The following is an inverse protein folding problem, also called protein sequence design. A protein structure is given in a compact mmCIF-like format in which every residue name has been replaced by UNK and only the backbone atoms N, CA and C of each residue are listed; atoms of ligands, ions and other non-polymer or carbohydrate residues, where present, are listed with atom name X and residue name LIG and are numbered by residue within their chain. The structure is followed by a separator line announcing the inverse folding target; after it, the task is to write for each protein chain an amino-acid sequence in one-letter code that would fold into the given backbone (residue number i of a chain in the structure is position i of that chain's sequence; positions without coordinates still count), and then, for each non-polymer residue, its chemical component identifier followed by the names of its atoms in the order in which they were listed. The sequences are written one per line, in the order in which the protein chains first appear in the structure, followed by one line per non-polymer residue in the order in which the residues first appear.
data_IF_813241526616
#
_entry.id   IF_813241526616
#
_cell.length_a   1.000
_cell.length_b   1.000
_cell.length_c   1.000
_cell.angle_alpha   90.00
_cell.angle_beta   90.00
_cell.angle_gamma   90.00
#
_symmetry.space_group_name_H-M   'P 1'
#
loop_
_entity.id
_entity.type
_entity.pdbx_description
1 polymer ?
#
# COMPACT_ATOMS: atom_id res chain seq x y z
N UNK A 1 8.33 -3.87 -33.63
CA UNK A 1 6.86 -3.07 -32.78
C UNK A 1 5.72 -4.04 -32.90
N UNK A 2 5.32 -4.78 -31.45
CA UNK A 2 4.20 -5.48 -31.22
C UNK A 2 4.18 -4.68 -29.64
N UNK A 3 3.56 -3.90 -29.96
CA UNK A 3 2.53 -3.06 -28.79
C UNK A 3 1.40 -3.99 -27.99
N UNK A 4 1.56 -4.38 -27.37
CA UNK A 4 -0.14 -4.95 -26.76
C UNK A 4 0.26 -5.93 -25.53
N UNK A 5 1.17 -5.44 -24.63
CA UNK A 5 1.58 -6.22 -23.09
C UNK A 5 0.81 -5.01 -22.30
N UNK A 6 -0.23 -5.29 -22.07
CA UNK A 6 -0.98 -4.48 -21.10
C UNK A 6 -1.61 -4.38 -20.32
N UNK A 7 -1.69 -6.05 -20.29
CA UNK A 7 -2.62 -6.69 -19.57
C UNK A 7 -2.35 -8.30 -19.56
N UNK A 8 -1.00 -8.90 -19.95
CA UNK A 8 -0.62 -10.33 -20.00
C UNK A 8 -0.89 -11.02 -18.27
N UNK A 9 -1.45 -11.55 -17.49
CA UNK A 9 -1.90 -12.13 -16.79
C UNK A 9 -0.96 -12.61 -15.68
N UNK A 10 -0.30 -11.20 -15.07
CA UNK A 10 0.96 -11.09 -14.09
C UNK A 10 0.56 -12.50 -13.01
N UNK A 11 1.55 -13.30 -13.04
CA UNK A 11 1.24 -14.40 -11.53
C UNK A 11 1.37 -13.62 -10.18
N UNK A 12 0.28 -14.44 -9.52
CA UNK A 12 0.13 -13.66 -8.09
C UNK A 12 1.49 -13.43 -7.55
N UNK A 13 2.16 -14.34 -7.32
CA UNK A 13 4.03 -14.57 -6.87
C UNK A 13 4.57 -12.47 -7.40
N UNK A 14 4.34 -12.56 -9.26
CA UNK A 14 4.93 -10.96 -9.15
C UNK A 14 3.91 -9.82 -8.99
N UNK A 15 2.58 -9.81 -8.80
CA UNK A 15 2.24 -9.00 -7.99
C UNK A 15 2.29 -8.40 -6.39
N UNK A 16 2.24 -9.73 -5.65
CA UNK A 16 3.12 -10.27 -4.60
C UNK A 16 4.35 -8.77 -4.34
N UNK A 17 5.25 -9.32 -5.29
CA UNK A 17 6.22 -8.39 -4.64
C UNK A 17 6.44 -7.24 -5.32
N UNK A 18 5.52 -6.90 -6.19
CA UNK A 18 5.32 -5.46 -6.91
C UNK A 18 4.88 -4.91 -5.75
N UNK A 19 3.70 -5.39 -5.27
CA UNK A 19 3.15 -5.01 -3.90
C UNK A 19 4.12 -4.32 -2.70
N UNK A 20 5.15 -5.41 -2.70
CA UNK A 20 5.88 -5.39 -1.42
C UNK A 20 6.66 -4.55 -1.55
N UNK A 21 7.37 -4.00 -2.95
CA UNK A 21 8.00 -2.56 -3.01
C UNK A 21 7.36 -1.68 -3.38
N UNK A 22 6.10 -1.72 -3.53
CA UNK A 22 5.28 -0.71 -3.64
C UNK A 22 4.93 -0.01 -2.11
N UNK A 23 4.62 -1.34 -1.45
CA UNK A 23 4.44 -0.73 0.06
C UNK A 23 5.69 -0.21 1.11
N UNK A 24 6.71 -0.55 0.65
CA UNK A 24 8.05 -0.40 1.62
C UNK A 24 8.59 0.89 0.96
N UNK A 25 8.30 0.92 -0.06
CA UNK A 25 8.74 2.82 -0.65
C UNK A 25 7.37 3.50 -0.06
N UNK A 26 6.44 3.13 0.28
CA UNK A 26 5.39 3.79 0.96
C UNK A 26 5.61 4.35 2.16
N UNK A 27 5.95 3.33 3.14
CA UNK A 27 6.34 3.09 4.09
C UNK A 27 7.94 3.93 4.52
N UNK A 28 8.66 3.97 3.31
CA UNK A 28 9.67 5.19 3.10
C UNK A 28 9.67 6.28 3.19
N UNK A 29 8.75 6.74 2.44
CA UNK A 29 7.87 8.30 2.07
C UNK A 29 6.76 8.58 3.04
N UNK A 30 5.84 7.75 4.11
CA UNK A 30 5.99 8.22 5.35
C UNK A 30 6.79 9.00 6.54
N UNK A 31 7.82 7.75 6.60
CA UNK A 31 8.76 8.03 7.45
C UNK A 31 9.50 9.18 6.92
N UNK A 32 10.01 9.75 5.85
CA UNK A 32 10.17 10.90 5.62
C UNK A 32 9.31 12.25 5.90
N UNK A 33 8.61 12.09 5.43
CA UNK A 33 7.30 12.80 6.15
C UNK A 33 6.75 12.92 7.51
N UNK A 34 7.20 11.96 8.45
CA UNK A 34 7.13 11.72 9.58
C UNK A 34 5.40 11.27 9.93
N UNK A 35 4.53 10.98 8.76
CA UNK A 35 2.68 10.80 8.84
C UNK A 35 2.53 8.96 9.27
N UNK A 36 2.13 9.31 10.16
CA UNK A 36 1.45 8.22 11.09
C UNK A 36 0.47 7.53 9.82
N UNK A 37 0.44 6.59 8.99
CA UNK A 37 -0.50 6.53 7.76
C UNK A 37 -1.62 5.73 8.71
N UNK A 38 -1.59 4.64 9.35
CA UNK A 38 -2.38 4.05 9.99
C UNK A 38 -3.26 4.57 11.05
N UNK A 39 -3.23 5.98 11.49
CA UNK A 39 -3.85 6.55 12.45
C UNK A 39 -5.09 7.02 11.87
N UNK A 40 -6.39 6.78 12.53
CA UNK A 40 -7.36 6.81 11.49
C UNK A 40 -7.69 8.48 10.93
N UNK A 41 -7.84 8.24 9.64
CA UNK A 41 -8.12 9.42 8.31
C UNK A 41 -6.91 9.74 8.21
N UNK A 42 -5.52 9.74 8.23
CA UNK A 42 -4.65 10.32 7.87
C UNK A 42 -4.37 9.51 6.71
N UNK A 43 -4.32 8.81 6.29
CA UNK A 43 -4.69 8.28 4.58
C UNK A 43 -5.70 8.65 3.43
N UNK A 44 -6.92 9.34 4.38
CA UNK A 44 -7.73 10.33 4.11
C UNK A 44 -7.12 11.91 3.49
N UNK A 45 -6.79 11.76 3.74
CA UNK A 45 -6.16 13.54 4.12
C UNK A 45 -5.33 12.97 3.30
N UNK A 46 -3.86 12.40 3.44
CA UNK A 46 -3.20 12.20 2.45
C UNK A 46 -3.37 12.16 0.74
N UNK A 47 -4.22 11.26 0.39
CA UNK A 47 -5.27 11.34 -0.95
C UNK A 47 -5.77 12.89 -1.24
N UNK A 48 -6.66 13.32 -0.18
CA UNK A 48 -6.72 14.86 -0.28
C UNK A 48 -6.02 15.99 -0.23
N UNK A 49 -4.88 15.51 -0.93
CA UNK A 49 -3.84 16.51 -0.88
C UNK A 49 -3.52 17.64 0.73
N UNK A 50 -4.19 16.94 1.69
CA UNK A 50 -4.01 17.69 2.90
C UNK A 50 -2.61 17.16 3.28
N UNK A 51 -1.34 18.15 3.30
CA UNK A 51 0.03 18.19 3.86
C UNK A 51 -0.11 18.17 5.64
N UNK A 52 -0.57 18.39 6.22
CA UNK A 52 -1.00 19.21 7.25
C UNK A 52 0.08 17.95 8.51
N UNK A 53 0.29 16.97 7.80
CA UNK A 53 0.71 15.79 8.60
C UNK A 53 2.20 15.39 8.53
N UNK A 54 2.84 16.16 6.97
CA UNK A 54 3.64 15.97 6.56
C UNK A 54 4.40 16.75 7.32
N UNK A 55 5.91 17.03 8.12
CA UNK A 55 6.36 17.99 8.52
C UNK A 55 7.70 18.00 7.86
N UNK A 56 7.84 19.31 7.87
CA UNK A 56 9.73 20.14 7.51
C UNK A 56 9.72 20.41 5.46
N UNK A 57 8.44 20.36 5.25
CA UNK A 57 8.01 20.86 4.07
C UNK A 57 8.63 20.13 3.06
N UNK A 58 8.62 18.76 2.86
CA UNK A 58 8.62 17.58 2.23
C UNK A 58 7.87 17.69 1.04
N UNK A 59 7.33 18.70 0.32
CA UNK A 59 6.46 19.09 -0.43
C UNK A 59 6.52 17.71 -1.77
N UNK A 60 7.61 17.24 -2.24
CA UNK A 60 8.08 16.56 -3.36
C UNK A 60 7.76 15.10 -2.45
N UNK A 61 8.34 14.78 -1.54
CA UNK A 61 7.64 13.31 -0.87
C UNK A 61 6.63 13.28 -0.32
N UNK A 62 5.75 13.75 -0.12
CA UNK A 62 4.06 14.26 0.01
C UNK A 62 3.83 13.97 -0.96
N UNK A 63 3.90 14.24 -2.05
CA UNK A 63 3.63 14.19 -3.55
C UNK A 63 3.46 12.55 -4.00
N UNK A 64 4.51 12.36 -3.59
CA UNK A 64 5.20 10.96 -4.32
C UNK A 64 3.97 9.37 -3.57
N UNK A 65 3.90 10.04 -1.66
CA UNK A 65 3.29 9.34 -1.06
C UNK A 65 2.00 9.35 -1.61
N UNK A 66 1.58 10.38 -1.77
CA UNK A 66 -0.12 10.20 -2.47
C UNK A 66 -0.04 9.74 -3.50
N UNK A 67 0.85 10.05 -4.58
CA UNK A 67 0.90 9.34 -5.66
C UNK A 67 1.04 7.73 -5.66
N UNK A 68 1.77 7.15 -5.42
CA UNK A 68 2.08 6.02 -4.55
C UNK A 68 0.79 5.00 -4.16
N UNK A 69 0.15 5.79 -2.93
CA UNK A 69 -1.21 5.60 -2.17
C UNK A 69 -2.42 5.37 -3.39
N UNK A 70 -2.17 6.19 -4.27
CA UNK A 70 -3.49 6.09 -5.05
C UNK A 70 -2.84 4.50 -6.09
N UNK A 71 -1.33 4.24 -6.32
CA UNK A 71 -1.22 3.23 -7.16
C UNK A 71 -1.30 2.13 -6.56
N UNK A 72 -1.32 2.16 -5.29
CA UNK A 72 -1.58 0.55 -4.25
C UNK A 72 -3.26 0.21 -4.27
N UNK A 73 -3.96 1.46 -3.70
CA UNK A 73 -5.14 0.95 -4.05
C UNK A 73 -6.04 0.47 -5.51
N UNK A 74 -5.03 1.26 -6.56
CA UNK A 74 -5.71 0.41 -7.95
C UNK A 74 -5.42 -0.60 -8.20
N UNK A 75 -3.88 -0.69 -7.36
CA UNK A 75 -3.23 -2.31 -7.46
C UNK A 75 -4.04 -3.34 -6.78
N UNK A 76 -4.66 -2.98 -5.62
CA UNK A 76 -5.61 -3.96 -4.81
C UNK A 76 -6.74 -4.12 -5.99
N UNK A 77 -7.60 -3.56 -6.11
CA UNK A 77 -8.99 -3.06 -7.23
C UNK A 77 -8.51 -4.16 -8.29
N UNK A 78 -7.59 -3.88 -9.09
CA UNK A 78 -7.21 -4.75 -10.33
C UNK A 78 -6.75 -6.37 -9.61
N UNK A 79 -6.50 -6.75 -8.74
CA UNK A 79 -6.18 -7.84 -8.21
C UNK A 79 -7.26 -8.44 -7.97
N UNK A 80 -8.56 -7.30 -7.36
CA UNK A 80 -9.54 -8.17 -7.21
C UNK A 80 -10.60 -8.28 -7.85
N UNK A 81 -10.27 -7.96 -9.72
CA UNK A 81 -10.73 -8.03 -10.83
C UNK A 81 -10.74 -8.62 -11.62
N UNK A 82 -9.05 -9.19 -10.88
CA UNK A 82 -8.63 -10.79 -12.06
C UNK A 82 -8.80 -11.97 -11.05
N UNK A 83 -8.75 -11.94 -9.75
CA UNK A 83 -8.81 -12.92 -8.82
C UNK A 83 -9.86 -13.26 -7.95
N UNK A 84 -10.50 -12.44 -7.84
CA UNK A 84 -11.60 -12.51 -7.12
C UNK A 84 -11.05 -11.60 -5.44
N UNK A 85 -11.86 -11.02 -5.12
CA UNK A 85 -11.77 -10.09 -3.70
C UNK A 85 -11.05 -10.90 -2.37
N UNK A 86 -11.51 -12.07 -2.45
CA UNK A 86 -11.00 -13.24 -1.17
C UNK A 86 -9.70 -13.17 -1.74
N UNK A 87 -9.12 -13.64 -2.90
CA UNK A 87 -7.45 -13.81 -3.34
C UNK A 87 -6.69 -12.79 -3.15
N UNK A 88 -6.95 -11.46 -3.43
CA UNK A 88 -6.55 -10.35 -3.37
C UNK A 88 -6.15 -10.32 -2.18
N UNK A 89 -7.28 -10.41 -1.05
CA UNK A 89 -7.19 -10.06 0.11
C UNK A 89 -5.97 -10.88 0.84
N UNK A 90 -5.79 -12.01 0.47
CA UNK A 90 -5.09 -12.87 0.80
C UNK A 90 -3.40 -12.18 0.52
N UNK A 91 -3.19 -11.70 -0.42
CA UNK A 91 -2.33 -11.60 -1.04
C UNK A 91 -1.93 -10.19 -0.51
N UNK A 92 -2.70 -9.46 -0.22
CA UNK A 92 -2.67 -7.69 0.72
C UNK A 92 -2.06 -8.72 1.94
N UNK A 93 -2.94 -9.67 2.66
CA UNK A 93 -2.36 -10.03 4.29
C UNK A 93 -1.49 -10.99 4.26
N UNK A 94 -0.82 -11.13 3.35
CA UNK A 94 0.57 -11.93 3.04
C UNK A 94 2.08 -10.52 2.94
N UNK A 95 1.62 -9.66 2.19
CA UNK A 95 2.68 -8.85 2.20
C UNK A 95 2.50 -7.97 3.65
N UNK A 96 1.26 -7.84 3.78
CA UNK A 96 1.18 -6.75 5.22
C UNK A 96 2.26 -8.20 6.41
N UNK A 97 1.69 -8.90 6.42
CA UNK A 97 2.23 -9.85 7.36
C UNK A 97 3.79 -10.39 7.18
N UNK A 98 4.39 -10.06 6.22
CA UNK A 98 5.92 -10.00 6.24
C UNK A 98 6.35 -8.43 6.36
N UNK A 99 6.04 -7.85 5.89
CA UNK A 99 6.56 -5.99 6.25
C UNK A 99 6.17 -5.75 7.54
N UNK A 100 5.20 -6.17 8.33
CA UNK A 100 4.99 -6.11 9.36
C UNK A 100 6.46 -6.01 10.83
N UNK A 101 7.12 -6.84 10.67
CA UNK A 101 8.34 -6.80 11.55
C UNK A 101 9.33 -6.10 10.93
N UNK A 102 9.40 -5.50 9.87
CA UNK A 102 9.61 -4.60 9.52
C UNK A 102 10.02 -3.01 10.04
N UNK A 103 8.61 -2.41 9.90
CA UNK A 103 7.68 -1.64 9.79
C UNK A 103 7.98 -1.21 11.31
N UNK A 104 7.39 -2.55 12.20
CA UNK A 104 6.61 -2.24 13.65
C UNK A 104 5.87 -0.88 13.76
N UNK A 105 5.81 -0.18 14.25
CA UNK A 105 5.03 1.17 14.98
C UNK A 105 5.28 1.89 14.32
N UNK A 106 5.75 2.38 13.08
CA UNK A 106 6.53 3.65 12.92
C UNK A 106 4.99 4.25 11.99
N UNK A 107 4.46 3.55 11.60
CA UNK A 107 3.16 4.51 10.88
C UNK A 107 1.83 4.73 11.96
N UNK A 108 2.28 4.59 13.08
CA UNK A 108 0.70 3.85 13.85
C UNK A 108 0.54 2.74 14.41
N UNK A 109 0.24 2.45 15.23
CA UNK A 109 0.07 0.73 15.60
C UNK A 109 -1.10 -0.05 14.17
N UNK A 110 -0.61 -0.86 14.12
CA UNK A 110 -1.84 -1.69 13.12
C UNK A 110 -2.64 -2.18 14.14
N UNK A 111 -3.85 -3.02 13.41
CA UNK A 111 -4.66 -3.60 14.01
C UNK A 111 -4.32 -4.85 13.38
N UNK A 112 -4.28 -5.87 14.67
CA UNK A 112 -3.77 -6.71 14.93
C UNK A 112 -4.63 -7.60 13.35
N UNK A 113 -4.31 -8.40 12.57
CA UNK A 113 -5.01 -8.79 11.48
C UNK A 113 -6.22 -9.47 11.59
N UNK A 114 -6.14 -10.41 13.09
CA UNK A 114 -7.13 -11.28 13.53
C UNK A 114 -6.86 -12.68 12.73
N UNK A 115 -7.32 -13.82 13.30
CA UNK A 115 -7.70 -14.88 13.10
C UNK A 115 -8.45 -14.73 11.56
N UNK A 116 -8.35 -15.36 10.27
CA UNK A 116 -9.32 -15.53 9.30
C UNK A 116 -10.22 -16.35 9.44
N UNK A 117 -11.65 -15.82 9.45
CA UNK A 117 -13.30 -16.35 9.35
C UNK A 117 -12.91 -18.09 8.75
N UNK A 118 -12.78 -18.85 9.94
CA UNK A 118 -13.18 -20.49 9.56
C UNK A 118 -14.83 -20.50 8.86
N UNK A 119 -14.73 -20.64 7.45
CA UNK A 119 -16.08 -20.97 6.67
C UNK A 119 -16.28 -22.30 7.13
#
# INVERSE_FOLDING_TARGET
MSEKLGAERLMPEEWKDDLEALDLEIVRLAVICQVKLLEPGVIQRVLDNDARDCLNDHETAFASLRGLLFLHFQMQKDMAEAYGPSHAMEIVRRVWAHLQPRIGDQLGRLPNPGPLPTA
#
